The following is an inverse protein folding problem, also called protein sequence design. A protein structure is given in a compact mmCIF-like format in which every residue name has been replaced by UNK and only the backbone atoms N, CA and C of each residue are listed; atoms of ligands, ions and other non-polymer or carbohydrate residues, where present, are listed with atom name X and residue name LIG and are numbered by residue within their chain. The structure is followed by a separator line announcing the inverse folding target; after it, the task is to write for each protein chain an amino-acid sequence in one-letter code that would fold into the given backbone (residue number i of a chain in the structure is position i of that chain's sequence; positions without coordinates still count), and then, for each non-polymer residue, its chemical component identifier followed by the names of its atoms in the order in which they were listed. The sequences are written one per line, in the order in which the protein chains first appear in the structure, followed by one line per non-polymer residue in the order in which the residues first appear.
data_IF_257966008539
#
_entry.id   IF_257966008539
#
_cell.length_a   1.000
_cell.length_b   1.000
_cell.length_c   1.000
_cell.angle_alpha   90.00
_cell.angle_beta   90.00
_cell.angle_gamma   90.00
#
_symmetry.space_group_name_H-M   'P 1'
#
loop_
_entity.id
_entity.type
_entity.pdbx_description
1 polymer ?
#
# COMPACT_ATOMS: atom_id res chain seq x y z
N UNK A 1 38.49 8.23 30.02
CA UNK A 1 37.78 6.76 29.80
C UNK A 1 38.31 6.08 30.85
N UNK A 2 39.37 5.41 30.81
CA UNK A 2 39.57 4.48 31.81
C UNK A 2 38.69 4.73 33.23
N UNK A 3 39.07 5.85 33.70
CA UNK A 3 38.74 6.32 35.08
C UNK A 3 37.37 6.51 35.62
N UNK A 4 36.86 7.03 34.46
CA UNK A 4 35.61 6.79 34.63
C UNK A 4 34.60 5.76 35.07
N UNK A 5 35.32 4.60 33.89
CA UNK A 5 34.49 3.37 34.15
C UNK A 5 35.01 2.03 35.33
N UNK A 6 36.70 2.70 35.59
CA UNK A 6 36.80 2.04 37.13
C UNK A 6 36.29 2.43 38.74
N UNK A 7 35.29 3.89 38.39
CA UNK A 7 34.71 4.64 39.38
C UNK A 7 33.08 4.34 39.83
N UNK A 8 32.66 3.18 38.50
CA UNK A 8 30.75 3.26 38.13
C UNK A 8 30.46 1.84 39.25
N UNK A 9 29.59 2.23 39.33
CA UNK A 9 28.88 0.84 40.34
C UNK A 9 29.04 -0.67 39.65
N UNK A 10 29.33 -1.62 39.96
CA UNK A 10 29.59 -2.94 38.74
C UNK A 10 28.16 -3.34 38.54
N UNK A 11 26.99 -2.46 39.07
CA UNK A 11 25.83 -2.50 38.00
C UNK A 11 25.41 -1.72 37.46
N UNK A 12 26.13 -0.78 37.22
CA UNK A 12 25.21 0.23 36.00
C UNK A 12 26.42 0.00 35.20
N UNK A 13 27.84 -0.62 35.21
CA UNK A 13 28.63 -0.93 34.49
C UNK A 13 28.12 -2.39 33.30
N UNK A 14 27.32 -3.44 34.16
CA UNK A 14 26.61 -4.62 33.60
C UNK A 14 25.60 -3.74 32.48
N UNK A 15 25.02 -2.37 33.24
CA UNK A 15 23.84 -2.22 32.37
C UNK A 15 23.78 -1.29 30.94
N UNK A 16 25.40 -0.95 31.23
CA UNK A 16 25.90 -0.19 29.81
C UNK A 16 26.38 -1.24 28.99
N UNK A 17 26.85 -2.00 29.52
CA UNK A 17 27.40 -2.80 28.30
C UNK A 17 26.15 -4.01 28.02
N UNK A 18 25.00 -4.20 28.15
CA UNK A 18 23.88 -4.57 28.30
C UNK A 18 23.06 -3.58 27.06
N UNK A 19 23.24 -2.55 27.70
CA UNK A 19 22.58 -1.77 26.72
C UNK A 19 23.29 -1.28 25.51
N UNK A 20 24.65 -1.20 25.29
CA UNK A 20 25.50 -0.95 24.12
C UNK A 20 25.31 -2.55 23.22
N UNK A 21 25.10 -3.81 24.28
CA UNK A 21 24.90 -4.69 23.22
C UNK A 21 23.32 -4.84 22.26
N UNK A 22 22.62 -4.44 22.80
CA UNK A 22 20.96 -4.18 22.57
C UNK A 22 20.89 -2.81 21.75
N UNK A 23 21.80 -2.26 21.26
CA UNK A 23 21.89 -0.55 20.08
C UNK A 23 22.89 -1.89 19.38
N UNK A 24 23.68 -2.10 19.59
CA UNK A 24 24.58 -3.06 18.25
C UNK A 24 23.49 -4.07 17.20
N UNK A 25 22.83 -4.97 18.57
CA UNK A 25 21.75 -5.84 17.44
C UNK A 25 20.66 -5.17 16.80
N UNK A 26 20.16 -4.12 17.40
CA UNK A 26 19.10 -3.28 16.75
C UNK A 26 19.53 -2.63 15.72
N UNK A 27 20.74 -2.42 15.38
CA UNK A 27 21.80 -1.70 14.48
C UNK A 27 21.55 -2.36 13.37
N UNK A 28 22.33 -3.92 13.89
CA UNK A 28 22.55 -4.82 12.83
C UNK A 28 21.08 -5.37 12.30
N UNK A 29 20.16 -5.50 13.04
CA UNK A 29 18.62 -6.19 12.55
C UNK A 29 17.72 -4.72 11.96
N UNK A 30 17.89 -3.86 11.75
CA UNK A 30 17.45 -2.60 11.15
C UNK A 30 17.45 -3.34 9.73
N UNK A 31 17.67 -3.60 8.55
CA UNK A 31 17.19 -4.20 7.10
C UNK A 31 16.16 -5.66 7.16
N UNK A 32 16.32 -6.04 8.82
CA UNK A 32 15.19 -6.86 9.00
C UNK A 32 13.76 -6.20 9.15
N UNK A 33 13.76 -5.09 10.37
CA UNK A 33 12.69 -4.65 10.53
C UNK A 33 12.62 -4.12 9.63
N UNK A 34 13.04 -3.36 8.78
CA UNK A 34 12.57 -2.24 7.85
C UNK A 34 11.96 -3.36 6.43
N UNK A 35 12.66 -4.64 6.07
CA UNK A 35 11.76 -5.39 5.34
C UNK A 35 10.88 -5.94 5.55
N UNK A 36 10.57 -6.38 7.19
CA UNK A 36 9.00 -6.65 7.82
C UNK A 36 7.83 -5.37 7.53
N UNK A 37 8.27 -4.09 7.54
CA UNK A 37 7.88 -2.96 7.40
C UNK A 37 7.30 -3.08 6.37
N UNK A 38 8.14 -3.03 5.51
CA UNK A 38 7.85 -2.78 3.91
C UNK A 38 7.02 -4.16 3.43
N UNK A 39 6.80 -5.38 3.50
CA UNK A 39 5.86 -6.50 3.64
C UNK A 39 4.70 -5.82 4.34
N UNK A 40 4.28 -5.30 4.91
CA UNK A 40 3.47 -5.17 5.70
C UNK A 40 3.10 -3.96 5.14
N UNK A 41 3.75 -2.83 4.83
CA UNK A 41 3.16 -1.60 3.88
C UNK A 41 2.25 -1.97 2.89
N UNK A 42 2.68 -2.79 2.14
CA UNK A 42 2.79 -3.20 0.99
C UNK A 42 1.62 -3.99 0.86
N UNK A 43 1.28 -4.65 1.87
CA UNK A 43 -0.24 -5.38 1.71
C UNK A 43 -1.49 -4.41 2.37
N UNK A 44 -0.83 -3.62 3.83
CA UNK A 44 -2.27 -2.45 3.87
C UNK A 44 -2.49 -1.32 2.57
N UNK A 45 -1.11 -1.14 2.09
CA UNK A 45 -1.35 -0.33 0.90
C UNK A 45 -2.63 -0.79 -0.75
N UNK A 46 -2.46 -2.26 -0.73
CA UNK A 46 -2.98 -3.57 -1.73
C UNK A 46 -4.83 -3.34 -0.96
N UNK A 47 -4.35 -3.19 0.37
CA UNK A 47 -5.88 -3.58 0.80
C UNK A 47 -6.89 -2.46 0.98
N UNK A 48 -5.89 -1.08 1.07
CA UNK A 48 -6.52 -0.07 1.10
C UNK A 48 -7.32 0.33 0.05
N UNK A 49 -6.61 0.28 -0.94
CA UNK A 49 -7.16 0.37 -2.35
C UNK A 49 -8.37 -0.28 -2.80
N UNK A 50 -8.25 -1.69 -2.24
CA UNK A 50 -9.62 -3.29 -2.50
C UNK A 50 -10.50 -2.75 -1.94
N UNK A 51 -10.34 -2.35 -0.85
CA UNK A 51 -11.31 -1.36 0.73
C UNK A 51 -11.76 -0.09 -0.25
N UNK A 52 -11.12 0.93 -0.54
CA UNK A 52 -11.98 1.82 -1.12
C UNK A 52 -13.04 1.80 -2.25
N UNK A 53 -12.11 1.08 -3.42
CA UNK A 53 -13.31 0.29 -4.44
C UNK A 53 -14.15 -0.53 -3.72
N UNK A 54 -14.09 -1.13 -3.25
CA UNK A 54 -14.99 -1.96 -2.11
C UNK A 54 -16.53 -1.11 -1.81
N UNK A 55 -15.71 0.15 -0.85
CA UNK A 55 -16.42 1.10 -0.42
C UNK A 55 -17.84 2.07 -1.63
N UNK A 56 -16.73 1.99 -2.20
CA UNK A 56 -17.12 3.03 -3.51
C UNK A 56 -18.19 2.01 -4.49
N UNK A 57 -18.18 1.27 -4.27
CA UNK A 57 -18.91 -0.05 -4.75
C UNK A 57 -20.41 -0.08 -4.18
N UNK A 58 -19.81 -0.15 -2.71
CA UNK A 58 -20.70 -0.29 -2.09
C UNK A 58 -22.23 0.63 -1.17
N UNK A 59 -21.37 1.89 -1.39
CA UNK A 59 -22.04 3.19 -1.20
C UNK A 59 -22.94 3.53 -2.66
N UNK A 60 -22.60 3.05 -3.54
CA UNK A 60 -23.26 3.15 -5.08
C UNK A 60 -23.78 2.09 -5.64
N UNK A 61 -24.04 0.91 -4.83
CA UNK A 61 -24.85 -0.55 -5.30
C UNK A 61 -26.03 -0.02 -6.18
N UNK A 62 -26.64 0.28 -5.38
CA UNK A 62 -28.19 0.82 -5.52
C UNK A 62 -28.48 1.82 -6.39
N UNK A 63 -27.59 3.04 -6.77
CA UNK A 63 -27.60 3.59 -8.31
C UNK A 63 -27.30 3.04 -9.20
N UNK A 64 -26.21 2.40 -8.84
CA UNK A 64 -25.54 1.03 -9.99
C UNK A 64 -26.86 0.34 -10.85
N UNK A 65 -27.67 -0.13 -9.77
CA UNK A 65 -28.36 -1.26 -10.60
C UNK A 65 -29.32 -0.34 -11.16
N UNK A 66 -29.73 1.18 -11.98
CA UNK A 66 -30.15 1.74 -12.16
C UNK A 66 -30.01 1.97 -13.99
N UNK A 67 -28.47 1.54 -13.68
CA UNK A 67 -27.48 2.00 -14.96
C UNK A 67 -27.91 0.89 -16.77
N UNK A 68 -27.84 2.33 -17.60
CA UNK A 68 -27.67 1.27 -18.81
C UNK A 68 -26.43 -0.03 -18.79
N UNK A 69 -26.51 -1.32 -19.63
CA UNK A 69 -26.08 -2.55 -19.24
C UNK A 69 -24.34 -2.09 -19.75
N UNK A 70 -24.24 -0.96 -20.48
CA UNK A 70 -22.85 -1.09 -21.39
C UNK A 70 -22.30 0.01 -20.20
N UNK A 71 -23.39 0.54 -19.18
CA UNK A 71 -22.30 1.93 -18.15
C UNK A 71 -21.87 0.89 -17.35
N UNK A 72 -22.72 0.09 -16.82
CA UNK A 72 -22.41 -1.23 -15.90
C UNK A 72 -21.19 -1.91 -16.47
N UNK A 73 -20.94 -2.29 -17.22
CA UNK A 73 -19.99 -2.83 -17.98
C UNK A 73 -18.77 -2.40 -17.51
N UNK A 74 -18.52 -0.76 -18.45
CA UNK A 74 -17.59 -0.16 -18.32
C UNK A 74 -17.11 0.38 -16.63
N UNK A 75 -17.78 0.48 -15.73
CA UNK A 75 -17.57 0.88 -14.74
C UNK A 75 -17.34 -0.46 -13.57
N UNK A 76 -17.45 -1.60 -14.15
CA UNK A 76 -17.35 -2.92 -13.54
C UNK A 76 -16.02 -2.98 -14.01
N UNK A 77 -15.87 -3.34 -15.27
CA UNK A 77 -14.58 -3.69 -16.10
C UNK A 77 -13.29 -3.06 -15.46
N UNK A 78 -14.05 -1.69 -15.41
CA UNK A 78 -12.44 -0.94 -15.28
C UNK A 78 -12.01 -1.14 -13.58
N UNK A 79 -13.20 -1.28 -13.08
CA UNK A 79 -12.85 -1.76 -11.47
C UNK A 79 -12.08 -3.09 -11.43
N UNK A 80 -12.52 -4.10 -11.83
CA UNK A 80 -11.88 -5.14 -11.83
C UNK A 80 -10.23 -4.78 -12.56
N UNK A 81 -10.34 -4.38 -13.84
CA UNK A 81 -8.55 -3.94 -14.16
C UNK A 81 -7.74 -3.11 -13.32
N UNK A 82 -8.22 -2.54 -12.00
CA UNK A 82 -7.73 -1.75 -11.47
C UNK A 82 -7.20 -2.60 -10.31
N UNK A 83 -7.89 -3.26 -9.78
CA UNK A 83 -7.77 -4.92 -9.13
C UNK A 83 -6.61 -5.98 -9.05
N UNK A 84 -6.80 -6.52 -10.57
CA UNK A 84 -6.19 -7.40 -11.53
C UNK A 84 -4.90 -6.40 -11.41
N UNK A 85 -4.36 -5.52 -11.93
CA UNK A 85 -3.58 -4.93 -12.48
C UNK A 85 -2.03 -4.52 -10.94
N UNK A 86 -3.54 -4.21 -9.26
CA UNK A 86 -2.68 -4.29 -8.35
C UNK A 86 -2.49 -5.76 -7.82
N UNK A 87 -3.31 -6.52 -7.88
CA UNK A 87 -2.67 -8.06 -7.87
C UNK A 87 -1.80 -8.76 -8.85
N UNK A 88 -1.92 -8.54 -9.62
CA UNK A 88 -0.51 -8.82 -10.46
C UNK A 88 0.61 -7.84 -9.74
N UNK A 89 0.92 -6.83 -10.04
CA UNK A 89 1.83 -5.78 -9.10
C UNK A 89 2.62 -6.35 -7.60
N UNK A 90 1.48 -7.36 -6.79
CA UNK A 90 1.76 -7.98 -5.54
C UNK A 90 2.33 -9.45 -5.90
N UNK A 91 2.01 -10.12 -7.15
CA UNK A 91 2.66 -11.07 -7.09
C UNK A 91 3.63 -11.08 -8.13
N UNK A 92 4.54 -10.15 -9.09
CA UNK A 92 5.45 -10.25 -9.62
C UNK A 92 6.41 -9.26 -9.42
N UNK A 93 5.86 -8.01 -8.74
CA UNK A 93 6.79 -7.02 -8.52
C UNK A 93 6.84 -6.26 -10.04
N UNK A 94 7.23 -4.81 -9.89
CA UNK A 94 7.39 -3.87 -10.98
C UNK A 94 9.20 -3.70 -11.45
N UNK A 95 9.69 -4.70 -12.07
CA UNK A 95 10.75 -4.23 -13.21
C UNK A 95 10.76 -3.00 -13.58
N UNK A 96 11.37 -1.96 -13.49
CA UNK A 96 11.47 -1.06 -14.91
C UNK A 96 10.27 -0.51 -15.27
N UNK A 97 10.26 -0.49 -16.84
CA UNK A 97 8.84 -0.13 -17.58
C UNK A 97 7.79 -0.44 -17.50
N UNK A 98 7.62 -1.46 -16.99
CA UNK A 98 6.07 -2.13 -16.31
C UNK A 98 5.53 -1.12 -15.34
N UNK A 99 6.34 -0.04 -14.42
CA UNK A 99 6.05 0.56 -14.01
C UNK A 99 4.93 1.42 -14.08
N UNK A 100 5.08 1.93 -15.54
CA UNK A 100 4.66 3.08 -16.18
C UNK A 100 3.00 2.20 -16.78
N UNK A 101 3.37 1.17 -17.72
CA UNK A 101 2.04 0.56 -17.86
C UNK A 101 1.19 0.18 -17.03
N UNK A 102 2.01 -0.24 -15.75
CA UNK A 102 0.77 0.11 -14.25
C UNK A 102 0.50 1.08 -13.91
N UNK A 103 0.86 2.30 -14.25
CA UNK A 103 0.21 3.73 -14.41
C UNK A 103 -0.37 4.22 -15.19
N UNK A 104 -0.23 3.78 -16.52
CA UNK A 104 -0.89 3.29 -17.17
C UNK A 104 -2.42 2.97 -17.64
N UNK A 105 -2.79 1.88 -17.24
CA UNK A 105 -3.64 1.08 -16.63
C UNK A 105 -4.30 1.53 -16.15
N UNK A 106 -3.81 2.02 -14.93
CA UNK A 106 -4.71 2.68 -13.32
C UNK A 106 -5.37 3.89 -13.69
N UNK A 107 -4.72 4.75 -14.66
CA UNK A 107 -4.82 6.00 -15.62
C UNK A 107 -6.01 6.06 -16.27
N UNK A 108 -6.05 5.08 -17.00
CA UNK A 108 -6.84 4.52 -18.32
C UNK A 108 -8.15 4.29 -17.72
N UNK A 109 -8.01 3.24 -16.48
CA UNK A 109 -9.38 2.68 -15.85
C UNK A 109 -9.86 3.41 -15.00
N UNK A 110 -9.27 3.93 -14.32
CA UNK A 110 -9.98 5.28 -13.46
C UNK A 110 -10.50 6.65 -14.17
N UNK A 111 -9.91 6.97 -15.58
CA UNK A 111 -10.33 7.80 -16.42
C UNK A 111 -11.30 7.41 -17.43
N UNK A 112 -11.79 6.09 -17.46
CA UNK A 112 -12.97 5.64 -18.00
C UNK A 112 -13.86 5.34 -17.40
N UNK A 113 -14.22 5.60 -15.70
CA UNK A 113 -14.54 5.30 -14.45
C UNK A 113 -15.12 6.56 -14.36
N UNK A 114 -14.32 7.86 -14.30
CA UNK A 114 -14.33 8.94 -13.96
C UNK A 114 -15.22 9.69 -15.42
N UNK A 115 -14.91 9.52 -16.43
CA UNK A 115 -16.13 9.64 -17.59
C UNK A 115 -17.48 9.05 -17.56
N UNK A 116 -17.95 7.95 -17.22
CA UNK A 116 -19.16 7.15 -16.97
C UNK A 116 -19.90 8.38 -16.31
N UNK A 117 -19.11 8.51 -14.73
CA UNK A 117 -19.28 9.24 -13.82
C UNK A 117 -19.71 10.49 -14.47
N UNK A 118 -19.02 11.42 -14.83
CA UNK A 118 -18.91 12.48 -15.36
C UNK A 118 -20.45 12.55 -16.08
N UNK A 119 -20.61 11.69 -17.61
CA UNK A 119 -21.72 11.46 -18.04
C UNK A 119 -23.16 11.47 -17.62
N UNK A 120 -22.98 11.28 -16.54
CA UNK A 120 -24.31 11.25 -15.61
C UNK A 120 -24.38 12.53 -14.65
N UNK A 121 -23.40 12.75 -14.54
CA UNK A 121 -23.74 13.78 -13.40
C UNK A 121 -24.08 15.44 -13.97
N UNK A 122 -23.59 15.01 -15.35
CA UNK A 122 -23.94 16.36 -16.18
C UNK A 122 -25.02 15.99 -17.48
N UNK A 123 -26.44 15.75 -16.55
CA UNK A 123 -27.45 16.07 -16.77
C UNK A 123 -27.92 17.36 -17.01
N UNK A 124 -27.85 18.59 -17.76
CA UNK A 124 -28.25 19.73 -18.06
C UNK A 124 -29.96 18.81 -19.42
#
# INVERSE_FOLDING_TARGET
MRRLFARMNPTLRGFLIIALIVIVVMVLNLYGTLAALGILLRVAFFLAIAFFIFLMWRERRDEIGGWDTRERIVFYGSALLIVAAIGSYFWHGLPGYDALAFIGVIACAGYAMFRVWRDRHTYS
#
